data_IF_782872052934
#
_entry.id   IF_782872052934
#
_cell.length_a   1.000
_cell.length_b   1.000
_cell.length_c   1.000
_cell.angle_alpha   90.00
_cell.angle_beta   90.00
_cell.angle_gamma   90.00
#
_symmetry.space_group_name_H-M   'P 1'
#
loop_
_entity.id
_entity.type
_entity.pdbx_description
1 polymer ?
#
# COMPACT_ATOMS: atom_id res chain seq x y z
N UNK A 1 6.13 16.72 -4.13
CA UNK A 1 4.88 17.38 -4.34
C UNK A 1 5.34 18.62 -4.12
N UNK A 2 5.83 19.19 -2.87
CA UNK A 2 5.64 20.88 -3.12
C UNK A 2 6.87 21.32 -4.33
N UNK A 3 8.27 20.44 -4.40
CA UNK A 3 9.10 20.84 -5.61
C UNK A 3 8.86 20.78 -6.91
N UNK A 4 7.44 19.91 -6.99
CA UNK A 4 7.36 19.41 -8.03
C UNK A 4 5.90 20.25 -8.85
N UNK A 5 5.82 21.21 -8.05
CA UNK A 5 4.30 22.76 -8.56
C UNK A 5 2.91 21.80 -7.62
N UNK A 6 3.40 20.69 -6.99
CA UNK A 6 1.99 19.88 -6.98
C UNK A 6 1.25 20.87 -6.05
N UNK A 7 1.61 21.76 -5.19
CA UNK A 7 0.76 22.51 -4.06
C UNK A 7 1.53 24.32 -4.27
N UNK A 8 0.97 25.20 -4.19
CA UNK A 8 0.86 26.38 -4.66
C UNK A 8 2.03 26.75 -3.57
N UNK A 9 2.81 28.31 -3.65
CA UNK A 9 3.51 28.78 -2.38
C UNK A 9 3.13 29.33 -1.41
N UNK A 10 1.80 29.85 -1.69
CA UNK A 10 0.74 30.62 -0.89
C UNK A 10 0.26 29.11 0.13
N UNK A 11 -0.11 28.67 -0.23
CA UNK A 11 -0.83 27.42 0.23
C UNK A 11 0.42 26.79 1.29
N UNK A 12 1.24 27.07 0.92
CA UNK A 12 2.43 26.44 1.71
C UNK A 12 2.54 27.22 2.62
N UNK A 13 2.77 28.34 2.69
CA UNK A 13 2.68 29.37 3.63
C UNK A 13 1.81 29.80 4.27
N UNK A 14 0.80 29.61 4.23
CA UNK A 14 -0.55 29.06 5.21
C UNK A 14 -0.49 28.17 6.12
N UNK A 15 0.20 27.05 6.00
CA UNK A 15 0.25 25.73 6.42
C UNK A 15 1.76 25.92 7.47
N UNK A 16 2.56 26.50 7.30
CA UNK A 16 3.80 26.92 8.04
C UNK A 16 3.53 27.93 9.15
N UNK A 17 2.31 28.81 8.92
CA UNK A 17 2.16 29.55 9.94
C UNK A 17 0.96 28.92 10.66
N UNK A 18 -0.45 28.30 10.47
CA UNK A 18 -1.01 27.32 11.11
C UNK A 18 -0.19 26.16 12.07
N UNK A 19 1.22 25.79 11.83
CA UNK A 19 1.70 24.84 12.09
C UNK A 19 2.54 25.27 13.49
N UNK A 20 3.26 26.77 13.12
CA UNK A 20 3.74 27.46 14.26
C UNK A 20 2.76 27.85 14.87
N UNK A 21 1.23 28.44 15.02
CA UNK A 21 0.25 28.53 15.94
C UNK A 21 0.46 27.30 16.50
N UNK A 22 0.67 26.50 16.44
CA UNK A 22 0.24 25.26 17.00
C UNK A 22 1.66 24.33 17.84
N UNK A 23 2.72 24.95 17.60
CA UNK A 23 3.96 25.14 18.19
C UNK A 23 4.70 23.91 17.55
N UNK A 24 3.99 23.49 16.27
CA UNK A 24 4.66 22.37 15.67
C UNK A 24 5.71 23.01 13.90
N UNK A 25 5.98 23.80 14.54
CA UNK A 25 6.95 24.88 12.91
C UNK A 25 8.00 23.66 12.41
N UNK A 26 8.05 22.54 12.63
CA UNK A 26 8.78 21.97 12.45
C UNK A 26 8.08 20.80 11.50
N UNK A 27 6.63 20.46 11.54
CA UNK A 27 6.00 20.00 10.28
C UNK A 27 5.33 20.74 9.44
N UNK A 28 5.80 21.79 8.87
CA UNK A 28 5.10 22.38 7.78
C UNK A 28 5.15 21.53 6.64
N UNK A 29 5.58 20.68 6.13
CA UNK A 29 5.91 19.70 5.19
C UNK A 29 4.90 18.60 5.78
N UNK A 30 4.48 18.04 6.82
CA UNK A 30 3.78 17.12 7.04
C UNK A 30 2.07 17.28 6.75
N UNK A 31 1.67 18.84 7.19
CA UNK A 31 0.62 19.40 6.95
C UNK A 31 0.39 19.06 5.65
N UNK A 32 0.91 18.94 5.05
CA UNK A 32 0.38 18.62 2.85
C UNK A 32 -0.45 17.39 2.99
N UNK A 33 0.13 16.61 3.58
CA UNK A 33 -0.05 15.01 3.87
C UNK A 33 -1.38 14.69 4.92
N UNK A 34 -1.22 15.23 5.84
CA UNK A 34 -1.87 14.89 7.38
C UNK A 34 -3.29 16.20 7.53
N UNK A 35 -4.35 15.59 6.78
CA UNK A 35 -5.37 16.60 7.25
C UNK A 35 -6.00 16.24 8.02
N UNK A 36 -6.23 15.34 9.20
CA UNK A 36 -7.41 15.38 10.15
C UNK A 36 -6.64 16.41 10.98
N UNK A 37 -7.53 17.05 11.69
CA UNK A 37 -7.05 17.65 12.75
C UNK A 37 -6.53 16.89 14.13
N UNK A 38 -7.01 15.21 14.22
CA UNK A 38 -6.26 14.70 15.21
C UNK A 38 -4.76 14.22 14.72
N UNK A 39 -4.13 14.45 13.49
CA UNK A 39 -2.67 13.94 13.00
C UNK A 39 -2.04 15.13 12.92
N UNK A 40 -2.27 16.22 12.97
CA UNK A 40 -2.13 17.53 13.32
C UNK A 40 -1.32 17.55 14.23
N UNK A 41 -2.69 17.46 15.33
CA UNK A 41 -2.28 17.43 17.09
C UNK A 41 -1.48 16.42 17.54
N UNK A 42 -1.67 15.60 17.00
CA UNK A 42 -0.57 14.35 17.30
C UNK A 42 0.93 14.40 16.53
N UNK A 43 1.11 14.49 15.22
CA UNK A 43 2.12 14.87 14.61
C UNK A 43 2.65 13.55 14.52
N UNK A 44 1.45 12.54 14.02
CA UNK A 44 1.50 11.19 13.23
C UNK A 44 -0.01 11.27 12.43
N UNK A 45 0.38 10.35 10.55
CA UNK A 45 -0.09 10.24 10.00
C UNK A 45 -1.30 8.84 10.35
N UNK A 46 -2.44 9.15 10.29
CA UNK A 46 -3.81 8.29 10.61
C UNK A 46 -4.33 7.40 10.18
N UNK A 47 -4.69 8.14 8.87
CA UNK A 47 -5.27 7.85 7.52
C UNK A 47 -4.20 8.02 6.38
N UNK A 48 -5.10 7.65 5.24
CA UNK A 48 -4.47 7.49 3.69
C UNK A 48 -4.63 8.78 3.16
N UNK A 49 -3.51 9.50 3.03
CA UNK A 49 -3.64 10.70 1.91
C UNK A 49 -3.20 10.79 0.92
N UNK A 50 -4.08 10.90 -0.33
CA UNK A 50 -4.19 10.75 -2.03
C UNK A 50 -3.50 11.98 -2.40
N UNK A 51 -2.56 12.16 -2.89
CA UNK A 51 -1.63 13.41 -3.20
C UNK A 51 -1.10 12.93 -4.63
N UNK A 52 -1.10 13.95 -5.65
CA UNK A 52 -0.92 13.93 -6.97
C UNK A 52 0.40 14.35 -7.59
N UNK A 53 1.33 14.07 -8.33
CA UNK A 53 2.56 14.84 -8.78
C UNK A 53 2.72 14.31 -10.44
N UNK A 54 3.40 15.13 -11.16
CA UNK A 54 3.59 14.87 -12.65
C UNK A 54 5.37 14.75 -12.34
N UNK A 55 5.95 14.08 -13.19
CA UNK A 55 6.99 13.50 -13.56
C UNK A 55 7.23 13.94 -15.85
N UNK A 56 8.84 13.73 -15.84
CA UNK A 56 8.51 13.47 -17.18
C UNK A 56 8.01 12.26 -17.52
N UNK A 57 8.01 11.45 -17.04
CA UNK A 57 7.29 10.48 -17.66
C UNK A 57 6.43 9.60 -16.80
N UNK A 58 5.84 9.84 -15.99
CA UNK A 58 4.53 9.23 -15.21
C UNK A 58 4.21 10.39 -14.41
N UNK A 59 2.36 10.11 -14.08
CA UNK A 59 1.35 10.71 -13.24
C UNK A 59 1.79 9.45 -11.88
N UNK A 60 1.99 10.30 -11.05
CA UNK A 60 1.83 9.72 -9.83
C UNK A 60 0.65 10.19 -9.16
N UNK A 61 -0.18 9.51 -8.20
CA UNK A 61 -0.50 9.30 -7.18
C UNK A 61 0.43 8.64 -6.26
N UNK A 62 0.97 9.77 -5.18
CA UNK A 62 1.31 8.95 -3.69
C UNK A 62 0.32 8.77 -2.83
N UNK A 63 0.58 7.61 -1.74
CA UNK A 63 -0.14 6.85 -1.15
C UNK A 63 0.65 7.47 0.12
N UNK A 64 0.07 7.91 1.31
CA UNK A 64 0.99 8.34 2.31
C UNK A 64 0.53 7.23 3.61
N UNK A 65 1.39 6.58 3.87
CA UNK A 65 0.54 5.23 4.67
C UNK A 65 1.94 5.51 6.17
N UNK A 66 0.25 5.27 7.45
CA UNK A 66 0.79 5.30 8.51
C UNK A 66 1.53 4.50 9.16
N UNK A 67 3.31 5.56 9.27
CA UNK A 67 4.40 4.65 10.46
C UNK A 67 3.95 4.19 12.15
N UNK A 68 3.04 3.98 12.38
CA UNK A 68 2.70 3.26 13.72
C UNK A 68 1.92 2.05 13.37
N UNK A 69 2.48 1.16 14.74
CA UNK A 69 2.13 -0.07 14.73
C UNK A 69 0.11 0.07 14.81
N UNK A 70 -0.17 0.69 15.67
CA UNK A 70 -1.45 0.58 15.60
C UNK A 70 -2.41 0.84 14.09
N UNK A 71 -1.37 1.31 13.15
CA UNK A 71 -2.42 1.97 11.70
C UNK A 71 -1.95 0.80 10.89
N UNK A 72 -1.10 0.19 11.13
CA UNK A 72 -0.90 -0.98 10.25
C UNK A 72 -1.83 -1.55 8.96
N UNK A 73 -3.17 -1.43 9.75
CA UNK A 73 -4.61 -1.78 8.97
C UNK A 73 -4.66 -0.80 7.58
N UNK A 74 -4.11 0.72 7.55
CA UNK A 74 -4.12 1.59 6.66
C UNK A 74 -3.01 1.28 5.99
N UNK A 75 -1.87 0.97 6.32
CA UNK A 75 -0.92 0.88 5.41
C UNK A 75 -0.82 -0.47 4.65
N UNK A 76 -1.90 -1.54 5.11
CA UNK A 76 -2.20 -2.48 4.39
C UNK A 76 -2.92 -2.20 2.89
N UNK A 77 -4.14 -1.42 3.41
CA UNK A 77 -5.09 -0.83 2.21
C UNK A 77 -4.37 0.09 1.75
N UNK A 78 -3.64 1.33 2.07
CA UNK A 78 -2.74 1.95 0.70
C UNK A 78 -1.99 1.22 0.24
N UNK A 79 -1.14 0.28 0.22
CA UNK A 79 0.15 -0.97 -0.59
C UNK A 79 -0.33 -1.86 -0.76
N UNK A 80 -1.72 -2.33 -0.99
CA UNK A 80 -2.27 -2.70 -1.85
C UNK A 80 -2.45 -2.31 -3.31
N UNK A 81 -2.68 -1.44 -3.33
CA UNK A 81 -2.90 -0.06 -4.44
C UNK A 81 -2.03 0.14 -5.12
N UNK A 82 -0.81 -0.15 -4.36
CA UNK A 82 0.54 0.93 -5.23
C UNK A 82 1.21 -0.27 -5.66
N UNK A 83 2.05 0.42 -7.16
CA UNK A 83 2.69 -0.13 -8.41
C UNK A 83 4.06 -0.54 -7.74
N UNK A 84 4.49 0.29 -6.71
CA UNK A 84 6.25 0.90 -6.30
C UNK A 84 5.93 0.63 -4.63
N UNK A 85 6.90 0.66 -3.99
CA UNK A 85 6.88 1.44 -2.56
C UNK A 85 8.58 2.15 -2.19
N UNK A 86 8.12 3.64 -1.83
CA UNK A 86 9.44 4.41 -1.11
C UNK A 86 9.58 3.80 -0.11
N UNK A 87 10.71 3.17 0.52
CA UNK A 87 10.91 2.82 1.69
C UNK A 87 11.75 3.91 2.71
N UNK A 88 10.93 4.67 3.38
CA UNK A 88 12.43 6.00 3.84
C UNK A 88 12.29 5.34 4.88
N UNK A 89 14.13 5.35 5.56
CA UNK A 89 14.51 5.22 6.37
C UNK A 89 15.72 6.19 7.05
N UNK A 90 15.72 6.57 8.25
CA UNK A 90 16.46 7.31 8.77
C UNK A 90 17.79 7.22 8.78
N UNK A 91 18.92 8.03 8.40
CA UNK A 91 20.13 7.88 8.76
C UNK A 91 20.74 7.83 10.39
N UNK A 92 20.53 8.69 11.22
CA UNK A 92 21.16 9.28 12.68
C UNK A 92 21.30 7.66 13.67
N UNK A 93 22.31 7.50 13.91
CA UNK A 93 22.42 6.36 15.13
C UNK A 93 21.63 6.63 15.91
N UNK A 94 20.90 5.43 16.55
CA UNK A 94 20.15 5.09 17.66
C UNK A 94 18.46 4.88 16.52
N UNK A 95 18.24 6.10 15.92
CA UNK A 95 16.91 6.00 15.03
C UNK A 95 16.70 4.72 13.84
N UNK A 96 18.35 4.74 12.86
CA UNK A 96 18.45 3.48 11.91
C UNK A 96 18.43 2.24 12.93
N UNK A 97 19.15 1.93 13.58
CA UNK A 97 19.14 1.03 14.62
C UNK A 97 17.78 -0.11 15.46
N UNK A 98 17.09 1.53 15.69
CA UNK A 98 15.47 1.21 16.53
C UNK A 98 14.66 0.56 14.95
N UNK A 99 14.38 1.39 14.08
CA UNK A 99 14.07 1.13 12.21
C UNK A 99 14.56 -0.06 11.76
N UNK A 100 15.43 -0.97 12.46
CA UNK A 100 15.86 -2.08 11.53
C UNK A 100 15.94 -3.02 12.79
N UNK A 101 15.31 -2.71 13.97
CA UNK A 101 15.16 -4.11 15.10
C UNK A 101 14.45 -5.17 14.91
N UNK A 102 14.50 -5.92 15.57
CA UNK A 102 13.60 -7.42 15.45
C UNK A 102 11.84 -6.92 15.81
N UNK A 103 11.82 -5.98 16.34
CA UNK A 103 10.87 -4.94 16.62
C UNK A 103 10.25 -3.68 15.81
N UNK A 104 10.94 -3.51 15.35
CA UNK A 104 11.76 -2.16 14.15
C UNK A 104 10.56 -2.40 13.01
N UNK A 105 9.73 -0.85 12.83
CA UNK A 105 8.64 -1.19 11.59
C UNK A 105 9.96 -0.85 10.26
N UNK A 106 10.63 -0.53 10.03
CA UNK A 106 11.09 -0.48 8.61
C UNK A 106 11.12 -2.34 8.11
N UNK A 107 10.86 -2.82 8.78
CA UNK A 107 11.35 -4.46 9.04
C UNK A 107 10.24 -4.92 8.84
N UNK A 108 9.38 -4.61 8.96
CA UNK A 108 7.56 -5.07 8.87
C UNK A 108 6.98 -4.27 7.86
N UNK A 109 7.62 -3.05 7.55
CA UNK A 109 6.69 -1.87 6.35
C UNK A 109 7.29 -2.92 5.14
N UNK A 110 8.23 -3.31 4.98
CA UNK A 110 9.35 -3.83 3.57
C UNK A 110 8.69 -5.12 3.45
N UNK A 111 8.51 -5.97 4.71
CA UNK A 111 8.00 -7.15 4.02
C UNK A 111 6.19 -7.14 3.78
N UNK A 112 5.97 -6.37 4.39
CA UNK A 112 4.19 -5.97 3.65
C UNK A 112 4.46 -5.99 2.74
N UNK A 113 5.07 -4.86 1.87
CA UNK A 113 4.95 -4.58 0.57
C UNK A 113 5.38 -5.41 -0.59
N UNK A 114 6.20 -6.50 0.30
CA UNK A 114 6.77 -7.56 -0.80
C UNK A 114 5.54 -8.85 -0.47
N UNK A 115 4.94 -8.94 0.43
CA UNK A 115 3.86 -9.87 0.81
C UNK A 115 2.93 -9.30 -0.33
N UNK A 116 2.23 -7.74 -0.16
CA UNK A 116 1.37 -7.63 -0.95
C UNK A 116 1.21 -7.39 -2.50
N UNK A 117 2.48 -7.69 -3.04
CA UNK A 117 3.15 -8.01 -4.41
C UNK A 117 3.54 -6.72 -4.69
N UNK A 118 3.87 -5.75 -3.99
CA UNK A 118 4.70 -4.81 -4.44
C UNK A 118 5.96 -5.19 -4.63
N UNK A 119 6.59 -5.53 -5.97
CA UNK A 119 7.92 -5.81 -6.47
C UNK A 119 8.68 -5.13 -6.34
N UNK A 120 8.58 -3.35 -6.40
CA UNK A 120 9.31 -2.68 -6.95
C UNK A 120 9.66 -1.33 -5.64
N UNK A 121 10.97 -1.41 -5.13
CA UNK A 121 11.30 -0.67 -4.08
C UNK A 121 12.31 0.45 -4.19
N UNK A 122 12.17 1.18 -3.64
CA UNK A 122 13.14 2.52 -3.69
C UNK A 122 13.13 2.77 -2.13
N UNK A 123 14.82 2.89 -1.71
CA UNK A 123 15.02 3.09 -0.53
C UNK A 123 15.52 4.76 -0.44
N UNK A 124 15.08 5.35 0.55
CA UNK A 124 15.39 6.98 0.57
C UNK A 124 15.95 6.93 1.81
N UNK A 125 17.00 6.44 2.33
CA UNK A 125 18.15 7.60 2.98
C UNK A 125 17.53 8.72 3.82
N UNK A 126 17.22 8.92 4.74
CA UNK A 126 16.66 10.33 4.82
C UNK A 126 17.55 10.67 6.68
N UNK A 127 17.31 11.90 6.41
CA UNK A 127 18.32 12.85 7.29
C UNK A 127 19.70 12.46 7.31
N UNK A 128 20.51 13.08 5.75
CA UNK A 128 21.60 13.02 5.93
C UNK A 128 22.20 13.91 6.72
N UNK A 129 21.40 15.34 6.59
CA UNK A 129 21.95 16.49 6.93
C UNK A 129 21.96 16.43 8.75
N UNK A 130 21.61 15.31 9.33
CA UNK A 130 21.60 15.41 10.61
C UNK A 130 23.36 16.00 11.17
N UNK A 131 23.53 16.30 12.71
CA UNK A 131 24.91 16.66 12.72
C UNK A 131 25.31 15.52 12.97
N UNK A 132 24.84 14.62 13.47
CA UNK A 132 25.80 12.62 13.91
C UNK A 132 25.98 12.37 12.68
N UNK A 133 25.24 12.70 11.44
CA UNK A 133 25.74 11.60 10.20
C UNK A 133 26.19 12.45 9.17
N UNK A 134 26.22 13.97 9.40
CA UNK A 134 27.03 15.01 8.81
C UNK A 134 27.17 14.70 7.37
N UNK A 135 26.50 13.95 6.30
CA UNK A 135 26.47 13.92 4.95
C UNK A 135 27.63 12.54 4.83
N UNK A 136 28.22 11.94 6.00
CA UNK A 136 28.92 10.78 5.87
C UNK A 136 28.50 9.62 4.50
N UNK A 137 29.08 9.51 3.83
CA UNK A 137 29.25 7.95 2.95
C UNK A 137 29.66 6.34 3.87
N UNK A 138 30.34 6.87 4.95
CA UNK A 138 30.82 5.47 5.64
C UNK A 138 29.27 5.25 6.21
N UNK A 139 28.18 5.90 6.76
CA UNK A 139 27.62 5.71 7.38
C UNK A 139 26.15 5.39 6.57
N UNK A 140 26.29 6.35 5.45
CA UNK A 140 25.26 5.53 3.92
C UNK A 140 26.14 4.11 3.33
N UNK A 141 27.18 3.76 3.36
CA UNK A 141 27.44 2.20 3.03
C UNK A 141 27.47 1.34 3.83
N UNK A 142 27.36 1.91 5.36
CA UNK A 142 26.65 0.80 6.52
C UNK A 142 25.35 0.27 6.33
N UNK A 143 24.58 1.54 5.94
CA UNK A 143 22.97 1.50 5.95
C UNK A 143 22.59 0.68 5.02
N UNK A 144 23.18 1.19 3.75
CA UNK A 144 22.91 0.51 2.49
C UNK A 144 22.90 -1.21 2.76
N UNK A 145 24.72 -1.35 3.12
CA UNK A 145 24.90 -2.92 3.09
C UNK A 145 23.74 -3.58 4.28
N UNK A 146 23.33 -3.21 5.03
CA UNK A 146 22.69 -3.65 5.89
C UNK A 146 21.34 -3.97 5.46
N UNK A 147 20.27 -2.54 4.94
CA UNK A 147 19.33 -3.13 4.35
C UNK A 147 19.20 -3.93 3.28
N UNK A 148 20.46 -3.92 2.58
CA UNK A 148 20.41 -4.92 1.04
C UNK A 148 20.37 -6.37 1.84
N UNK A 149 21.14 -6.56 2.55
CA UNK A 149 21.21 -7.87 3.16
C UNK A 149 19.46 -8.61 3.67
N UNK A 150 19.03 -7.33 4.23
CA UNK A 150 17.81 -7.74 4.95
C UNK A 150 16.75 -7.92 3.62
N UNK A 151 16.98 -7.02 2.65
CA UNK A 151 15.64 -7.12 1.49
C UNK A 151 15.70 -8.13 0.62
N UNK A 152 17.18 -8.55 0.40
CA UNK A 152 17.85 -9.98 0.28
C UNK A 152 16.73 -11.15 0.66
N UNK A 153 16.83 -10.87 2.42
CA UNK A 153 15.71 -11.96 3.01
C UNK A 153 14.39 -12.01 2.70
N UNK A 154 13.92 -10.71 2.55
CA UNK A 154 12.36 -10.69 2.03
C UNK A 154 12.08 -11.24 0.61
N UNK A 155 12.99 -11.15 0.39
CA UNK A 155 12.38 -11.58 -1.26
C UNK A 155 13.04 -10.70 -2.50
N UNK A 156 13.36 -8.99 -1.96
CA UNK A 156 13.49 -8.38 -3.38
C UNK A 156 15.30 -8.68 -4.31
N UNK A 157 15.28 -8.28 -4.98
CA UNK A 157 16.84 -7.98 -5.55
C UNK A 157 17.71 -7.08 -5.33
N UNK A 158 18.72 -6.90 -4.24
CA UNK A 158 18.89 -5.26 -3.86
C UNK A 158 19.70 -4.99 -4.99
N UNK A 159 19.96 -5.20 -5.87
CA UNK A 159 20.65 -4.78 -7.04
C UNK A 159 19.65 -3.93 -7.95
N UNK A 160 18.26 -4.07 -8.29
CA UNK A 160 17.37 -3.61 -8.77
C UNK A 160 17.02 -2.73 -7.94
N UNK A 161 17.20 -2.33 -6.61
CA UNK A 161 16.31 -1.39 -5.60
C UNK A 161 17.80 -0.34 -5.78
N UNK A 162 16.97 0.76 -6.23
CA UNK A 162 17.89 2.05 -6.04
C UNK A 162 17.63 2.73 -4.22
N UNK A 163 19.12 2.58 -3.44
CA UNK A 163 19.03 3.32 -2.63
C UNK A 163 19.91 5.02 -2.49
N UNK A 164 19.07 5.73 -1.99
CA UNK A 164 18.86 7.32 -2.51
C UNK A 164 18.90 7.91 -1.40
N UNK A 165 20.64 8.66 -0.82
CA UNK A 165 20.71 9.35 0.04
C UNK A 165 20.10 10.99 -0.26
N UNK A 166 18.79 11.36 0.78
CA UNK A 166 18.55 12.56 0.71
C UNK A 166 18.64 12.98 2.17
N UNK A 167 18.27 14.39 2.09
CA UNK A 167 17.77 15.06 3.40
C UNK A 167 15.85 15.86 2.79
N UNK A 168 15.06 15.16 3.40
CA UNK A 168 13.65 15.45 3.42
C UNK A 168 13.32 17.23 3.85
N UNK A 169 14.04 17.55 4.76
CA UNK A 169 14.20 18.65 4.93
C UNK A 169 14.90 19.83 4.72
N UNK A 170 16.30 20.01 3.94
CA UNK A 170 16.36 20.83 3.22
C UNK A 170 16.56 20.67 1.67
N UNK A 171 15.93 19.47 1.31
CA UNK A 171 15.47 18.90 -0.30
C UNK A 171 16.77 18.56 -0.97
N UNK A 172 17.74 17.91 -0.41
CA UNK A 172 19.53 17.73 -1.08
C UNK A 172 18.26 16.14 -1.80
N UNK A 173 19.12 15.86 -3.08
CA UNK A 173 19.28 15.20 -3.85
C UNK A 173 17.76 14.50 -3.79
N UNK A 174 17.05 15.21 -3.51
CA UNK A 174 15.51 14.90 -4.20
C UNK A 174 15.01 15.41 -5.80
N UNK A 175 15.04 16.21 -6.02
CA UNK A 175 15.04 16.46 -7.36
C UNK A 175 16.69 16.74 -8.14
N UNK A 176 17.16 17.49 -7.75
CA UNK A 176 18.47 17.79 -8.33
C UNK A 176 19.78 17.09 -6.94
N UNK A 177 20.75 17.37 -7.67
CA UNK A 177 21.98 16.36 -6.98
C UNK A 177 22.14 17.44 -6.14
N UNK A 178 22.50 16.38 -4.82
CA UNK A 178 22.89 17.77 -4.07
C UNK A 178 24.79 17.92 -3.67
N UNK A 179 24.76 19.35 -3.85
CA UNK A 179 26.49 19.59 -3.37
C UNK A 179 27.17 19.42 -2.12
N UNK A 180 26.26 18.77 -1.35
CA UNK A 180 26.73 17.97 -0.09
C UNK A 180 27.02 16.36 0.12
N UNK A 181 26.70 15.77 -1.23
CA UNK A 181 26.87 14.02 -1.34
C UNK A 181 27.85 14.41 -2.76
N UNK A 182 29.41 14.62 -2.94
CA UNK A 182 30.10 14.74 -4.10
C UNK A 182 30.28 13.20 -4.59
N UNK A 183 30.11 12.58 -3.19
CA UNK A 183 30.75 11.15 -3.15
C UNK A 183 29.48 10.11 -4.15
N UNK A 184 28.43 10.76 -3.71
CA UNK A 184 26.98 9.86 -4.39
C UNK A 184 27.26 10.31 -5.76
N UNK A 185 27.06 8.70 -6.98
CA UNK A 185 26.57 9.08 -8.02
C UNK A 185 25.66 8.34 -8.74
N UNK A 186 24.42 8.12 -8.03
CA UNK A 186 23.59 7.39 -8.13
C UNK A 186 22.51 8.67 -8.40
N UNK A 187 21.36 8.30 -8.82
CA UNK A 187 20.10 8.74 -9.19
C UNK A 187 19.44 9.76 -8.32
N UNK A 188 18.90 11.20 -8.11
CA UNK A 188 17.91 11.65 -7.32
C UNK A 188 16.96 11.08 -6.64
N UNK A 189 16.15 11.13 -6.24
CA UNK A 189 14.91 10.59 -5.62
C UNK A 189 14.04 10.42 -7.23
N UNK A 190 13.74 11.48 -7.60
CA UNK A 190 12.77 11.76 -8.85
C UNK A 190 13.08 10.93 -10.12
N UNK A 191 14.53 10.87 -9.90
CA UNK A 191 14.92 9.64 -11.54
C UNK A 191 15.24 8.75 -10.64
N UNK A 192 15.09 7.92 -9.41
CA UNK A 192 14.38 6.66 -9.13
C UNK A 192 13.45 6.32 -9.53
N UNK A 193 12.70 7.65 -9.26
CA UNK A 193 10.91 7.14 -9.49
C UNK A 193 10.57 7.05 -11.05
N UNK A 194 11.19 7.90 -12.10
CA UNK A 194 11.36 7.82 -12.52
C UNK A 194 11.29 6.25 -12.94
N UNK A 195 12.67 5.44 -12.92
CA UNK A 195 13.39 4.84 -12.83
C UNK A 195 12.11 3.13 -13.11
N UNK A 196 11.38 3.17 -12.00
CA UNK A 196 10.35 2.22 -11.89
C UNK A 196 9.46 1.93 -13.21
N UNK A 197 9.39 0.72 -13.36
CA UNK A 197 8.88 0.07 -14.81
C UNK A 197 7.44 -0.13 -14.36
N UNK A 198 6.60 0.25 -15.70
CA UNK A 198 5.36 0.39 -15.45
C UNK A 198 5.13 -1.40 -15.42
N UNK A 199 4.28 -1.49 -14.38
CA UNK A 199 3.01 -2.96 -13.75
C UNK A 199 2.68 -3.11 -15.38
N UNK A 200 2.90 -4.51 -15.81
CA UNK A 200 1.98 -4.72 -16.96
C UNK A 200 0.33 -5.24 -16.45
N UNK A 201 -0.51 -3.90 -17.13
CA UNK A 201 -1.84 -4.07 -16.83
C UNK A 201 -2.58 -5.01 -17.16
N UNK A 202 -3.43 -5.68 -16.26
CA UNK A 202 -3.99 -7.33 -16.83
C UNK A 202 -5.34 -6.89 -17.30
N UNK A 203 -5.12 -6.25 -18.56
CA UNK A 203 -6.42 -6.17 -19.45
C UNK A 203 -7.05 -7.54 -19.38
N UNK A 204 -6.14 -8.27 -20.21
CA UNK A 204 -6.46 -9.63 -20.62
C UNK A 204 -7.29 -10.68 -19.91
N UNK A 205 -7.16 -10.36 -18.55
CA UNK A 205 -8.06 -10.84 -17.41
C UNK A 205 -9.40 -10.43 -17.14
N UNK A 206 -10.54 -11.40 -16.69
CA UNK A 206 -12.06 -10.80 -15.99
C UNK A 206 -11.57 -9.64 -15.18
N UNK A 207 -12.68 -9.41 -15.41
CA UNK A 207 -13.02 -7.54 -14.39
C UNK A 207 -12.74 -7.87 -13.01
N UNK A 208 -11.98 -7.66 -11.99
CA UNK A 208 -12.28 -7.45 -10.93
C UNK A 208 -12.51 -6.05 -9.89
N UNK A 209 -12.65 -5.52 -9.28
CA UNK A 209 -12.92 -4.19 -8.79
C UNK A 209 -13.24 -4.31 -6.98
N UNK A 210 -12.67 -4.14 -6.21
CA UNK A 210 -12.60 -4.11 -4.84
C UNK A 210 -13.43 -2.95 -4.57
N UNK A 211 -14.49 -2.93 -4.15
CA UNK A 211 -15.17 -1.86 -3.95
C UNK A 211 -14.84 -0.71 -2.58
N UNK A 212 -13.81 -0.07 -2.79
CA UNK A 212 -13.60 0.77 -1.56
C UNK A 212 -14.85 1.81 -0.31
N UNK A 213 -15.76 2.43 -1.18
CA UNK A 213 -17.03 3.05 -0.58
C UNK A 213 -17.96 2.58 -1.73
N UNK A 214 -19.18 3.29 -1.24
CA UNK A 214 -20.42 3.61 -2.20
C UNK A 214 -21.10 4.80 -1.38
N UNK A 215 -21.67 5.59 -2.48
CA UNK A 215 -21.95 6.66 -2.35
C UNK A 215 -23.84 6.38 -2.79
N UNK A 216 -24.35 7.53 -2.48
CA UNK A 216 -25.55 7.86 -2.82
C UNK A 216 -26.02 9.60 -2.88
N UNK A 217 -25.74 9.48 -4.42
CA UNK A 217 -26.07 11.35 -5.44
C UNK A 217 -27.04 11.17 -5.77
N UNK A 218 -27.52 12.33 -5.22
CA UNK A 218 -28.78 13.13 -5.59
C UNK A 218 -28.79 13.10 -7.17
N UNK A 219 -29.88 12.79 -7.76
CA UNK A 219 -29.94 12.67 -9.18
C UNK A 219 -29.50 11.45 -9.98
N UNK A 220 -28.16 10.63 -9.60
CA UNK A 220 -27.40 10.37 -10.16
C UNK A 220 -28.13 8.74 -9.27
N UNK A 221 -27.98 8.50 -8.71
CA UNK A 221 -28.42 7.30 -7.56
C UNK A 221 -26.93 6.32 -7.06
N UNK A 222 -27.03 5.02 -7.13
CA UNK A 222 -25.89 4.54 -6.20
C UNK A 222 -24.25 4.59 -6.87
N UNK A 223 -23.00 4.97 -6.44
CA UNK A 223 -22.05 5.14 -7.41
C UNK A 223 -21.16 4.50 -6.30
N UNK A 224 -20.73 3.04 -6.50
CA UNK A 224 -19.48 2.24 -5.96
C UNK A 224 -18.34 3.23 -6.55
N UNK A 225 -17.43 2.74 -5.50
CA UNK A 225 -16.22 3.65 -5.94
C UNK A 225 -14.94 2.51 -5.52
N UNK A 226 -14.03 2.59 -6.67
CA UNK A 226 -12.86 1.38 -6.42
C UNK A 226 -11.99 1.35 -7.61
N UNK A 227 -10.95 1.03 -7.11
CA UNK A 227 -9.77 0.60 -8.33
C UNK A 227 -10.37 -0.63 -9.19
N UNK A 228 -9.84 -0.45 -10.54
CA UNK A 228 -10.04 -1.62 -11.32
C UNK A 228 -8.54 -2.22 -11.18
N UNK A 229 -8.88 -3.64 -11.11
CA UNK A 229 -7.03 -4.20 -10.79
C UNK A 229 -7.18 -5.08 -12.04
N UNK A 230 -8.36 -5.91 -12.46
CA UNK A 230 -7.97 -6.33 -13.42
C UNK A 230 -9.28 -6.12 -14.81
N UNK A 231 -8.95 -6.77 -15.94
CA UNK A 231 -10.46 -6.51 -17.23
C UNK A 231 -10.52 -5.02 -16.97
N UNK A 232 -11.45 -4.61 -17.98
CA UNK A 232 -12.02 -3.69 -18.43
C UNK A 232 -13.38 -2.85 -17.82
N UNK A 233 -13.36 -1.91 -17.49
CA UNK A 233 -15.19 -1.41 -17.17
C UNK A 233 -15.33 -0.34 -18.35
N UNK A 234 -16.66 -0.82 -18.63
CA UNK A 234 -17.15 0.10 -19.53
C UNK A 234 -18.95 0.52 -19.56
N UNK A 235 -18.85 1.48 -19.72
CA UNK A 235 -20.98 1.67 -19.39
C UNK A 235 -21.50 0.65 -20.41
N UNK A 236 -22.50 0.46 -20.22
CA UNK A 236 -23.49 -0.43 -20.60
C UNK A 236 -23.12 -2.02 -20.32
N UNK A 237 -22.14 -2.12 -19.28
CA UNK A 237 -22.20 -3.49 -18.98
C UNK A 237 -22.42 -4.19 -18.10
N UNK A 238 -23.29 -5.21 -17.66
CA UNK A 238 -23.37 -6.08 -16.78
C UNK A 238 -22.49 -6.65 -15.77
N UNK A 239 -22.50 -6.19 -14.45
CA UNK A 239 -21.75 -6.42 -13.38
C UNK A 239 -21.97 -7.31 -12.41
N UNK A 240 -21.73 -7.82 -11.84
CA UNK A 240 -22.30 -8.85 -10.54
C UNK A 240 -20.87 -8.40 -9.45
N UNK A 241 -21.76 -7.98 -8.63
CA UNK A 241 -21.06 -8.05 -6.62
C UNK A 241 -21.21 -9.36 -5.73
N UNK A 242 -20.03 -9.71 -5.97
CA UNK A 242 -19.51 -10.60 -4.79
C UNK A 242 -19.32 -10.08 -3.57
N UNK A 243 -19.81 -10.84 -2.10
CA UNK A 243 -20.40 -12.46 -2.36
C UNK A 243 -22.02 -12.19 -2.66
N UNK A 244 -22.49 -10.43 -2.72
CA UNK A 244 -24.13 -10.56 -2.59
C UNK A 244 -24.91 -11.06 -3.80
N UNK A 245 -23.82 -11.91 -4.75
CA UNK A 245 -24.20 -12.26 -6.20
C UNK A 245 -25.58 -11.11 -7.03
N UNK A 246 -25.58 -10.00 -6.82
CA UNK A 246 -26.56 -8.83 -6.97
C UNK A 246 -25.69 -8.42 -8.85
N UNK A 247 -26.15 -8.60 -9.51
CA UNK A 247 -26.39 -8.28 -10.89
C UNK A 247 -26.72 -7.11 -11.55
N UNK A 248 -26.51 -6.22 -12.13
CA UNK A 248 -26.77 -4.80 -12.40
C UNK A 248 -25.64 -3.93 -13.66
N UNK A 249 -26.36 -3.32 -14.55
CA UNK A 249 -26.12 -2.50 -15.55
C UNK A 249 -25.56 -1.11 -15.09
N UNK A 250 -23.78 -0.94 -15.52
CA UNK A 250 -23.18 -0.03 -15.34
C UNK A 250 -23.74 1.22 -16.12
N UNK A 251 -24.50 2.50 -15.92
CA UNK A 251 -25.13 3.63 -16.68
C UNK A 251 -23.84 4.36 -17.36
N UNK A 252 -22.63 4.97 -16.51
CA UNK A 252 -21.60 5.54 -16.55
C UNK A 252 -20.21 4.95 -15.77
N UNK A 253 -19.02 5.58 -16.35
CA UNK A 253 -18.07 5.62 -15.02
C UNK A 253 -17.27 6.78 -15.28
N UNK A 254 -16.43 7.23 -14.39
CA UNK A 254 -16.25 8.69 -14.13
C UNK A 254 -15.02 8.59 -13.22
N UNK A 255 -14.06 9.12 -13.71
CA UNK A 255 -12.65 9.39 -12.56
C UNK A 255 -12.08 11.34 -12.64
N UNK A 256 -11.72 11.15 -11.69
CA UNK A 256 -12.25 12.67 -11.20
C UNK A 256 -13.22 14.11 -11.79
N UNK A 257 -14.30 13.66 -11.72
CA UNK A 257 -15.35 14.00 -12.39
C UNK A 257 -15.62 13.96 -13.76
N UNK A 258 -14.85 13.18 -14.56
CA UNK A 258 -15.04 13.19 -16.41
C UNK A 258 -15.40 11.98 -16.48
N UNK A 259 -16.28 12.01 -17.15
CA UNK A 259 -16.96 10.56 -17.81
C UNK A 259 -15.58 9.83 -18.92
N UNK A 260 -15.89 8.47 -18.50
CA UNK A 260 -14.87 7.50 -19.41
C UNK A 260 -15.35 6.53 -20.22
N UNK A 261 -14.92 6.18 -21.43
CA UNK A 261 -15.41 5.28 -22.42
C UNK A 261 -15.18 3.75 -22.00
N UNK A 262 -13.84 3.75 -21.30
CA UNK A 262 -13.59 2.48 -20.14
C UNK A 262 -12.68 2.79 -19.33
N UNK A 263 -12.42 1.53 -18.37
CA UNK A 263 -11.51 2.19 -17.47
C UNK A 263 -11.02 1.26 -17.51
N UNK A 264 -9.57 1.04 -16.72
CA UNK A 264 -8.54 0.13 -17.27
C UNK A 264 -7.87 -0.27 -16.16
N UNK A 265 -7.34 -1.18 -15.84
CA UNK A 265 -6.32 -1.72 -14.22
C UNK A 265 -5.35 -0.39 -14.22
N UNK A 266 -5.71 -0.35 -13.04
CA UNK A 266 -5.07 1.07 -12.10
C UNK A 266 -6.04 2.19 -11.91
N UNK A 267 -6.79 2.46 -12.86
CA UNK A 267 -7.95 3.32 -12.57
C UNK A 267 -8.62 3.58 -11.53
N UNK A 268 -8.68 4.67 -10.74
CA UNK A 268 -9.45 5.03 -9.21
C UNK A 268 -10.71 5.22 -9.83
N UNK A 269 -12.14 4.62 -10.03
CA UNK A 269 -13.18 4.93 -11.22
C UNK A 269 -14.57 5.10 -9.60
N UNK A 270 -15.04 6.32 -10.09
CA UNK A 270 -16.93 6.03 -9.64
C UNK A 270 -17.34 5.24 -10.91
N UNK A 271 -18.60 4.54 -10.80
CA UNK A 271 -19.29 3.93 -11.30
C UNK A 271 -20.71 3.83 -11.49
N UNK A 272 -21.97 4.29 -11.99
CA UNK A 272 -23.14 4.59 -11.71
C UNK A 272 -23.97 3.18 -12.05
N UNK A 273 -24.94 2.14 -11.12
CA UNK A 273 -25.86 1.11 -11.36
C UNK A 273 -26.81 2.02 -11.00
N UNK A 274 -27.68 0.97 -11.95
CA UNK A 274 -29.20 0.75 -11.79
C UNK A 274 -29.67 0.08 -10.78
N UNK A 275 -30.87 0.13 -9.88
CA UNK A 275 -31.99 -0.48 -9.14
C UNK A 275 -31.25 -1.33 -7.93
N UNK A 276 -30.02 -1.10 -7.39
CA UNK A 276 -29.86 -1.32 -6.10
C UNK A 276 -29.53 0.00 -5.11
N UNK A 277 -29.95 -0.17 -4.28
CA UNK A 277 -29.75 0.89 -3.14
C UNK A 277 -28.39 0.91 -2.18
N UNK A 278 -27.72 1.71 -1.91
CA UNK A 278 -26.41 1.91 -1.04
C UNK A 278 -26.59 0.67 0.45
N UNK A 279 -27.35 0.31 0.52
CA UNK A 279 -27.40 -0.77 1.16
C UNK A 279 -27.19 -1.97 0.91
N UNK A 280 -27.44 -2.48 -0.20
CA UNK A 280 -27.27 -3.68 -1.03
C UNK A 280 -25.51 -4.10 -1.35
N UNK A 281 -25.35 -2.67 -1.78
CA UNK A 281 -23.84 -2.97 -2.14
C UNK A 281 -22.77 -2.07 -0.72
N UNK A 282 -21.84 -2.56 -0.59
CA UNK A 282 -20.56 -1.95 0.44
C UNK A 282 -19.20 -2.43 0.29
N UNK A 283 -18.20 -1.43 1.11
CA UNK A 283 -16.99 -1.90 0.89
C UNK A 283 -16.39 -3.25 1.13
N UNK A 284 -15.57 -3.48 0.49
CA UNK A 284 -14.85 -5.17 0.62
C UNK A 284 -15.94 -6.09 -0.33
N UNK A 285 -16.73 -5.98 -1.18
CA UNK A 285 -17.08 -6.24 -2.18
C UNK A 285 -16.42 -6.20 -3.35
N UNK A 286 -16.56 -7.62 -4.26
CA UNK A 286 -15.80 -6.93 -5.67
C UNK A 286 -17.28 -7.14 -6.67
N UNK A 287 -16.59 -5.99 -7.26
CA UNK A 287 -17.33 -6.28 -8.92
C UNK A 287 -16.98 -6.48 -10.05
N UNK A 288 -17.45 -7.77 -10.63
CA UNK A 288 -16.94 -8.08 -12.08
C UNK A 288 -18.06 -8.39 -12.98
N UNK A 289 -17.80 -8.42 -14.28
CA UNK A 289 -18.13 -8.88 -15.42
C UNK A 289 -19.25 -10.31 -15.57
N UNK A 290 -20.37 -9.82 -15.47
CA UNK A 290 -21.40 -11.04 -15.22
C UNK A 290 -21.23 -12.26 -16.32
N UNK A 291 -20.50 -12.00 -17.03
CA UNK A 291 -20.51 -12.95 -18.21
C UNK A 291 -19.17 -13.43 -18.78
N UNK A 292 -18.39 -12.89 -18.06
CA UNK A 292 -17.17 -13.32 -18.26
C UNK A 292 -16.56 -13.85 -16.91
N UNK A 293 -16.33 -14.76 -16.72
CA UNK A 293 -15.91 -15.29 -15.06
C UNK A 293 -16.11 -14.05 -13.62
N UNK A 294 -17.61 -14.34 -13.57
CA UNK A 294 -17.85 -13.30 -12.54
C UNK A 294 -17.44 -13.71 -10.91
N UNK A 295 -17.47 -12.89 -10.51
CA UNK A 295 -17.08 -12.91 -9.03
C UNK A 295 -17.38 -13.83 -8.00
N UNK A 296 -17.04 -15.04 -7.06
CA UNK A 296 -18.02 -15.75 -6.03
C UNK A 296 -17.89 -15.48 -5.06
N UNK A 297 -19.11 -15.90 -3.96
CA UNK A 297 -18.34 -15.80 -2.45
C UNK A 297 -17.34 -17.21 -2.19
N UNK A 298 -16.80 -17.09 -1.36
CA UNK A 298 -15.49 -17.95 -0.85
C UNK A 298 -16.04 -18.38 0.80
N UNK A 299 -16.41 -19.98 0.22
CA UNK A 299 -16.62 -20.73 1.34
C UNK A 299 -15.68 -20.79 2.49
N UNK A 300 -14.40 -21.48 1.88
CA UNK A 300 -13.07 -21.28 2.48
C UNK A 300 -12.06 -21.67 1.51
N UNK A 301 -10.67 -21.22 1.90
CA UNK A 301 -9.40 -21.49 0.84
C UNK A 301 -8.23 -21.86 1.50
N UNK A 302 -7.53 -22.28 0.86
CA UNK A 302 -6.23 -22.48 1.30
C UNK A 302 -5.20 -21.59 0.94
N UNK A 303 -4.62 -20.67 2.14
CA UNK A 303 -3.34 -19.88 1.98
C UNK A 303 -2.30 -19.94 2.56
N UNK A 304 -1.37 -19.86 2.16
CA UNK A 304 -0.08 -19.76 2.65
C UNK A 304 0.61 -18.49 3.37
N UNK A 305 0.55 -18.89 4.40
CA UNK A 305 0.89 -17.75 5.57
C UNK A 305 2.27 -17.50 6.26
N UNK A 306 2.37 -16.60 6.19
CA UNK A 306 3.59 -16.48 7.72
C UNK A 306 3.55 -15.71 8.52
N UNK A 307 3.85 -16.30 9.78
CA UNK A 307 3.86 -15.69 11.04
C UNK A 307 4.87 -14.99 11.42
N UNK A 308 4.15 -13.93 11.50
CA UNK A 308 5.14 -12.47 12.00
C UNK A 308 4.57 -11.86 13.11
N UNK A 309 5.35 -11.84 14.30
CA UNK A 309 6.18 -11.26 15.28
C UNK A 309 4.29 -11.50 16.37
N UNK A 310 4.33 -12.95 16.24
CA UNK A 310 3.01 -13.55 17.48
C UNK A 310 3.58 -13.66 18.47
N UNK A 311 3.15 -13.60 19.67
CA UNK A 311 3.72 -14.03 21.12
C UNK A 311 3.53 -15.12 21.68
N UNK A 312 2.61 -15.90 20.86
CA UNK A 312 2.26 -16.94 21.02
C UNK A 312 2.20 -17.82 19.86
N UNK A 313 1.98 -19.59 20.14
CA UNK A 313 1.59 -20.28 18.91
C UNK A 313 0.01 -20.01 18.30
N UNK A 314 0.23 -20.05 17.51
CA UNK A 314 -1.42 -19.87 16.48
C UNK A 314 -1.66 -21.80 16.45
N UNK A 315 -2.86 -21.67 16.93
CA UNK A 315 -3.71 -23.00 17.07
C UNK A 315 -5.08 -23.75 15.51
N UNK A 316 -5.23 -24.60 15.04
CA UNK A 316 -6.84 -24.29 14.79
C UNK A 316 -7.37 -24.26 15.73
N UNK A 317 -8.78 -23.07 15.04
CA UNK A 317 -9.47 -22.52 15.86
C UNK A 317 -9.75 -21.17 15.78
N UNK A 318 -7.85 -20.78 15.72
CA UNK A 318 -7.53 -18.92 16.08
C UNK A 318 -8.20 -18.40 14.55
N UNK A 319 -8.71 -17.41 15.35
CA UNK A 319 -9.64 -16.30 14.14
C UNK A 319 -9.18 -15.05 14.27
N UNK A 320 -8.17 -14.96 13.61
CA UNK A 320 -7.98 -13.34 13.36
C UNK A 320 -8.51 -12.66 12.01
N UNK A 321 -8.58 -10.94 12.25
CA UNK A 321 -9.21 -10.63 11.03
C UNK A 321 -7.81 -10.44 9.89
N UNK A 322 -8.80 -11.03 8.72
CA UNK A 322 -7.96 -10.79 7.61
C UNK A 322 -8.67 -9.67 6.42
N UNK A 323 -7.37 -8.88 6.58
CA UNK A 323 -7.37 -7.80 5.67
C UNK A 323 -6.93 -8.58 3.95
N UNK A 324 -7.88 -8.30 3.11
CA UNK A 324 -7.56 -8.73 2.10
C UNK A 324 -8.38 -7.91 1.02
N UNK A 325 -7.65 -6.73 -0.08
CA UNK A 325 -8.76 -5.59 -1.05
C UNK A 325 -8.90 -4.61 0.04
N UNK A 326 -10.33 -4.56 -0.12
CA UNK A 326 -10.61 -3.91 0.83
C UNK A 326 -11.89 -4.61 1.61
N UNK A 327 -11.74 -5.47 1.94
CA UNK A 327 -12.35 -6.24 2.85
C UNK A 327 -11.80 -6.82 4.13
N UNK A 328 -12.55 -6.43 5.67
CA UNK A 328 -11.84 -6.92 6.85
C UNK A 328 -12.74 -7.48 7.17
N UNK A 329 -12.12 -8.75 7.17
CA UNK A 329 -13.35 -10.46 7.72
C UNK A 329 -12.26 -10.87 8.65
N UNK A 330 -12.91 -11.23 9.82
CA UNK A 330 -12.62 -12.12 10.55
C UNK A 330 -12.43 -14.00 9.95
N UNK A 331 -11.33 -14.50 9.80
CA UNK A 331 -11.63 -15.85 9.25
C UNK A 331 -10.83 -16.92 10.03
N UNK A 332 -11.23 -17.70 10.23
CA UNK A 332 -11.11 -19.01 11.08
C UNK A 332 -9.68 -19.72 10.65
N UNK A 333 -8.92 -19.94 11.27
CA UNK A 333 -8.21 -21.50 10.85
C UNK A 333 -8.79 -22.76 10.93
N UNK A 334 -9.29 -22.69 10.50
CA UNK A 334 -10.20 -24.42 10.33
C UNK A 334 -9.05 -25.03 10.50
N UNK A 335 -8.17 -25.78 9.64
CA UNK A 335 -6.74 -26.49 9.98
C UNK A 335 -5.64 -25.74 9.90
N UNK A 336 -4.55 -26.57 10.47
CA UNK A 336 -3.11 -26.06 9.42
C UNK A 336 -2.41 -27.40 8.91
N UNK A 337 -2.88 -27.11 7.70
CA UNK A 337 -2.29 -28.38 6.97
C UNK A 337 -0.98 -28.90 7.02
N UNK A 338 -0.18 -28.19 6.85
CA UNK A 338 1.12 -28.31 6.59
C UNK A 338 2.52 -27.04 6.73
N UNK A 339 3.42 -27.36 7.57
CA UNK A 339 3.92 -26.44 7.61
C UNK A 339 5.06 -26.35 6.30
N UNK A 340 5.59 -25.20 5.80
CA UNK A 340 6.38 -25.10 5.08
C UNK A 340 7.55 -24.01 4.96
N UNK A 341 8.91 -24.51 4.17
CA UNK A 341 9.79 -23.51 4.48
C UNK A 341 9.35 -21.98 3.21
N UNK A 342 9.79 -21.10 4.06
CA UNK A 342 9.48 -19.33 3.95
C UNK A 342 10.01 -19.30 2.15
N UNK A 343 10.77 -19.84 1.67
CA UNK A 343 11.81 -19.20 1.05
C UNK A 343 11.55 -20.09 -0.40
N UNK A 344 11.53 -21.52 -0.29
CA UNK A 344 11.46 -22.37 -0.97
C UNK A 344 9.65 -23.21 -1.32
N UNK A 345 8.87 -23.29 -0.26
CA UNK A 345 7.24 -23.60 -0.57
C UNK A 345 7.79 -25.42 -0.01
N UNK A 346 8.91 -26.04 0.32
CA UNK A 346 8.87 -26.87 0.32
C UNK A 346 8.42 -27.62 1.76
N UNK A 347 7.49 -28.03 2.16
CA UNK A 347 7.01 -29.01 2.95
C UNK A 347 8.24 -29.64 4.31
N UNK A 348 7.67 -29.07 5.25
CA UNK A 348 8.62 -29.89 6.43
C UNK A 348 8.35 -30.10 7.47
N UNK A 349 6.71 -30.25 7.79
CA UNK A 349 6.00 -30.93 8.65
C UNK A 349 4.76 -30.80 8.23
N UNK A 350 4.46 -32.23 7.76
CA UNK A 350 2.63 -32.26 7.38
C UNK A 350 1.77 -32.09 9.00
N UNK A 351 0.60 -31.75 8.84
CA UNK A 351 -0.72 -31.24 9.89
C UNK A 351 0.47 -30.98 11.69
N UNK A 352 0.91 -30.05 11.10
CA UNK A 352 1.62 -29.53 12.11
C UNK A 352 0.50 -28.81 13.56
N UNK A 353 0.73 -29.25 15.02
CA UNK A 353 -0.16 -29.10 16.19
C UNK A 353 -0.37 -27.00 16.03
N UNK A 354 0.94 -26.61 15.88
CA UNK A 354 0.90 -25.34 16.09
C UNK A 354 1.63 -24.95 15.47
N UNK A 355 1.41 -23.24 14.80
CA UNK A 355 2.70 -22.47 14.03
C UNK A 355 2.95 -21.18 14.75
N UNK A 356 4.39 -21.16 15.37
CA UNK A 356 4.93 -19.96 15.78
C UNK A 356 5.76 -18.84 14.97
N UNK A 357 6.14 -17.80 15.62
CA UNK A 357 6.27 -16.68 14.73
C UNK A 357 7.79 -17.15 14.10
N UNK A 358 7.59 -16.51 12.73
CA UNK A 358 9.17 -17.28 11.66
C UNK A 358 8.42 -18.65 11.24
N UNK A 359 7.28 -19.23 11.07
CA UNK A 359 6.98 -20.48 10.70
C UNK A 359 5.98 -19.96 9.47
N UNK A 360 6.43 -20.44 8.28
CA UNK A 360 5.46 -20.55 7.35
C UNK A 360 4.43 -21.80 6.94
N UNK A 361 2.99 -22.15 6.92
CA UNK A 361 2.24 -22.44 6.95
C UNK A 361 1.08 -22.88 5.33
N UNK A 362 0.74 -23.90 4.94
CA UNK A 362 -0.85 -23.90 4.36
C UNK A 362 -1.87 -23.75 5.82
N UNK A 363 -2.56 -23.18 5.36
CA UNK A 363 -3.90 -23.36 6.44
C UNK A 363 -4.47 -23.46 5.71
N UNK A 364 -6.03 -23.92 5.98
CA UNK A 364 -7.61 -23.78 5.60
C UNK A 364 -8.21 -22.67 6.08
N UNK A 365 -8.73 -21.16 5.95
CA UNK A 365 -9.22 -20.08 6.00
C UNK A 365 -10.75 -20.51 5.96
N UNK A 366 -11.56 -20.66 6.86
CA UNK A 366 -13.32 -19.86 6.64
C UNK A 366 -13.05 -18.67 6.88
N UNK A 367 -13.82 -17.91 6.26
CA UNK A 367 -14.54 -16.52 6.71
C UNK A 367 -16.15 -16.67 7.25
N UNK A 368 -15.71 -15.65 8.75
CA UNK A 368 -17.21 -15.68 9.74
C UNK A 368 -18.20 -15.12 8.72
N UNK A 369 -17.98 -14.24 7.84
CA UNK A 369 -18.74 -13.60 6.88
C UNK A 369 -18.67 -13.67 5.79
N UNK A 370 -19.69 -13.82 4.50
CA UNK A 370 -19.79 -14.21 3.03
C UNK A 370 -18.43 -13.03 2.47
N UNK A 371 -17.15 -13.84 1.97
CA UNK A 371 -16.20 -13.39 1.62
C UNK A 371 -15.87 -13.40 -0.22
N UNK A 372 -15.61 -12.23 -0.65
CA UNK A 372 -14.84 -12.63 -2.07
C UNK A 372 -13.48 -13.07 -2.29
N UNK A 373 -12.80 -13.92 -2.55
CA UNK A 373 -11.36 -13.97 -2.58
C UNK A 373 -10.93 -14.61 -4.18
N UNK A 374 -9.82 -14.22 -4.48
CA UNK A 374 -9.17 -15.06 -5.64
C UNK A 374 -7.80 -16.23 -5.44
N UNK A 375 -7.71 -16.73 -6.22
CA UNK A 375 -6.35 -17.29 -6.36
C UNK A 375 -4.90 -16.48 -6.52
N UNK A 376 -3.71 -15.73 -5.87
CA UNK A 376 -3.29 -15.24 -5.98
C UNK A 376 -2.18 -15.37 -7.66
#
# INVERSE_FOLDING_TARGET
IYKCGGIDTRTIEKFEKEANEMGKGSFKYAWVLDKLKAERERGITIDIALWKFETAKYYFTIIDAPGHRDFIKNMITGTSQADAAVLVVASPTGEFEAGIAKNGQTREHALLAYTLGVKQMIVAINKMDEKTVNWSQARYDEIQKELASFLKKIGYNPEKVPFVPISGWNGDNMLEKSPNLPWYKGPTLLEALDSVQEPKRPLDKPLRLPLQDVYKIGGIGTVPVGRVETGVLKPGMNVTFAPANLTTEVKSVEMHHVALTEAFPGDNVGFNVKNHSVKDIRRGMVAGDAKNDPPIETESFNAQVIVLNHPGAIHAGYAPVLDCHTAHIACKFSEILTKVDRRTGAELEASPKNIKNGDAAIVQLTPSKPLCVETF
#
